data_IF_571293715389
#
_entry.id   IF_571293715389
#
_cell.length_a   1.000
_cell.length_b   1.000
_cell.length_c   1.000
_cell.angle_alpha   90.00
_cell.angle_beta   90.00
_cell.angle_gamma   90.00
#
_symmetry.space_group_name_H-M   'P 1'
#
loop_
_entity.id
_entity.type
_entity.pdbx_description
1 polymer ?
#
# COMPACT_ATOMS: atom_id res chain seq x y z
N UNK A 1 -9.16 26.71 7.24
CA UNK A 1 -8.81 26.56 8.74
C UNK A 1 -9.96 25.57 9.40
N UNK A 2 -9.66 25.07 10.46
CA UNK A 2 -10.07 24.16 11.47
C UNK A 2 -9.83 24.70 12.87
N UNK A 3 -10.96 24.81 13.92
CA UNK A 3 -10.86 25.12 15.05
C UNK A 3 -11.26 23.91 16.04
N UNK A 4 -10.72 23.52 17.05
CA UNK A 4 -10.83 22.39 18.00
C UNK A 4 -10.90 23.08 19.69
N UNK A 5 -10.98 22.47 20.22
CA UNK A 5 -10.43 22.25 22.04
C UNK A 5 -9.03 23.07 22.05
N UNK A 6 -8.90 23.74 23.21
CA UNK A 6 -7.62 24.43 23.14
C UNK A 6 -6.95 23.63 23.43
N UNK A 7 -7.02 22.61 24.20
CA UNK A 7 -5.96 21.22 24.32
C UNK A 7 -5.80 20.10 23.12
N UNK A 8 -6.56 20.73 22.25
CA UNK A 8 -6.40 19.73 20.94
C UNK A 8 -5.59 19.99 20.09
N UNK A 9 -5.05 18.75 19.04
CA UNK A 9 -4.65 19.32 17.81
C UNK A 9 -5.34 19.23 16.42
N UNK A 10 -5.34 20.08 15.27
CA UNK A 10 -6.47 19.75 14.24
C UNK A 10 -5.77 19.89 13.10
N UNK A 11 -5.86 18.77 12.71
CA UNK A 11 -5.28 18.30 11.11
C UNK A 11 -6.35 18.01 10.26
N UNK A 12 -5.80 18.82 8.86
CA UNK A 12 -6.25 19.26 7.35
C UNK A 12 -5.65 19.17 6.27
N UNK A 13 -5.78 18.11 5.42
CA UNK A 13 -5.31 18.61 3.72
C UNK A 13 -3.90 19.45 4.16
N UNK A 14 -2.54 19.90 3.43
CA UNK A 14 -2.10 20.46 3.48
C UNK A 14 -0.64 20.46 4.49
N UNK A 15 -0.23 21.77 4.47
CA UNK A 15 0.68 21.76 5.25
C UNK A 15 0.25 23.01 5.93
N UNK A 16 0.56 23.36 7.38
CA UNK A 16 0.35 24.15 8.29
C UNK A 16 1.00 25.50 7.99
N UNK A 17 -0.03 26.22 7.63
CA UNK A 17 0.39 27.35 7.27
C UNK A 17 0.23 28.54 8.84
N UNK A 18 -0.56 28.60 9.44
CA UNK A 18 -1.04 29.27 10.98
C UNK A 18 -1.47 28.48 12.02
N UNK A 19 -1.09 28.38 13.25
CA UNK A 19 -1.63 28.42 14.12
C UNK A 19 -1.94 29.87 15.53
N UNK A 20 -3.64 29.70 15.69
CA UNK A 20 -3.74 30.69 16.37
C UNK A 20 -5.23 30.45 17.09
N UNK A 21 -5.12 31.32 18.28
CA UNK A 21 -6.48 31.75 19.16
C UNK A 21 -7.92 32.24 18.80
N UNK A 22 -9.28 31.62 18.37
CA UNK A 22 -10.70 32.60 17.96
C UNK A 22 -11.71 32.06 19.03
N UNK A 23 -12.16 33.19 19.20
CA UNK A 23 -13.24 32.88 20.33
C UNK A 23 -12.80 31.42 21.70
N UNK A 24 -11.65 31.53 22.24
CA UNK A 24 -11.26 30.30 23.33
C UNK A 24 -10.68 29.12 22.28
N UNK A 25 -10.86 28.89 20.99
CA UNK A 25 -10.63 27.83 20.28
C UNK A 25 -9.04 27.77 19.99
N UNK A 26 -8.59 26.39 19.67
CA UNK A 26 -7.01 26.62 19.07
C UNK A 26 -7.46 26.18 17.74
N UNK A 27 -6.92 26.91 16.34
CA UNK A 27 -6.85 26.88 15.21
C UNK A 27 -5.92 26.78 14.32
N UNK A 28 -6.28 25.76 13.20
CA UNK A 28 -5.00 25.81 12.35
C UNK A 28 -5.64 26.07 11.16
N UNK A 29 -4.75 26.76 10.40
CA UNK A 29 -4.33 27.06 8.63
C UNK A 29 -3.79 26.19 7.94
N UNK A 30 -4.75 25.57 7.33
CA UNK A 30 -3.64 24.49 6.54
C UNK A 30 -3.51 25.10 4.81
N UNK A 31 -2.84 24.69 4.02
CA UNK A 31 -2.72 25.11 2.71
C UNK A 31 -1.78 24.22 1.69
N UNK A 32 -2.51 23.39 0.95
CA UNK A 32 -1.79 22.65 -0.47
C UNK A 32 -0.85 24.01 -1.16
N UNK A 33 0.35 22.99 -1.79
CA UNK A 33 0.85 23.74 -2.76
C UNK A 33 0.29 23.47 -3.97
N UNK A 34 -0.18 22.24 -4.40
CA UNK A 34 -0.43 21.63 -5.86
C UNK A 34 -2.26 21.08 -5.52
N UNK A 35 -2.31 21.26 -6.98
CA UNK A 35 -4.25 20.33 -6.56
C UNK A 35 -3.56 18.87 -6.28
N UNK A 36 -4.69 18.35 -5.55
CA UNK A 36 -5.39 16.80 -4.69
C UNK A 36 -6.34 15.97 -5.29
N UNK A 37 -6.70 15.15 -5.10
CA UNK A 37 -8.14 14.69 -4.87
C UNK A 37 -9.19 15.41 -4.07
N UNK A 38 -10.26 15.70 -4.30
CA UNK A 38 -10.91 15.89 -3.16
C UNK A 38 -11.60 14.50 -2.45
N UNK A 39 -10.27 14.03 -1.77
CA UNK A 39 -10.57 12.85 -0.72
C UNK A 39 -9.63 13.34 0.41
N UNK A 40 -10.15 13.09 1.23
CA UNK A 40 -9.27 13.69 2.66
C UNK A 40 -9.85 13.46 3.80
N UNK A 41 -9.80 13.63 5.04
CA UNK A 41 -10.87 13.52 6.13
C UNK A 41 -10.14 14.55 7.24
N UNK A 42 -10.91 15.32 8.60
CA UNK A 42 -10.47 16.33 9.22
C UNK A 42 -10.40 15.31 10.81
N UNK A 43 -8.98 15.62 11.70
CA UNK A 43 -9.05 14.84 12.53
C UNK A 43 -8.42 15.38 13.34
N UNK A 44 -9.31 16.03 14.73
CA UNK A 44 -8.32 16.68 16.05
C UNK A 44 -8.21 15.72 17.39
N UNK A 45 -7.59 15.86 18.20
CA UNK A 45 -7.77 14.99 19.64
C UNK A 45 -6.34 15.59 20.15
N UNK A 46 -6.10 15.11 21.47
CA UNK A 46 -5.08 14.95 22.09
C UNK A 46 -3.58 14.46 21.96
N UNK A 47 -3.32 14.59 20.89
CA UNK A 47 -1.97 13.69 20.39
C UNK A 47 -1.05 14.10 21.10
N UNK A 48 -0.17 13.20 20.93
CA UNK A 48 1.54 13.57 20.99
C UNK A 48 1.60 13.30 19.84
N UNK A 49 3.26 14.10 19.42
CA UNK A 49 4.15 13.67 17.58
C UNK A 49 5.14 13.32 18.36
N UNK A 50 5.43 12.12 16.95
CA UNK A 50 7.03 11.74 17.51
C UNK A 50 7.41 12.33 15.74
N UNK A 51 8.68 12.66 15.78
CA UNK A 51 9.04 13.18 14.78
C UNK A 51 10.21 12.68 13.79
N UNK A 52 9.81 12.28 12.43
CA UNK A 52 11.31 11.15 12.23
C UNK A 52 11.14 12.66 10.52
N UNK A 53 12.92 12.15 9.97
CA UNK A 53 13.00 12.28 8.66
C UNK A 53 13.65 11.63 7.86
N UNK A 54 13.24 11.84 6.00
CA UNK A 54 13.64 11.08 5.42
C UNK A 54 14.33 12.12 4.18
N UNK A 55 15.64 12.27 4.55
CA UNK A 55 16.12 13.62 3.35
C UNK A 55 15.83 14.96 4.00
N UNK A 56 15.19 15.85 3.31
CA UNK A 56 14.69 17.14 3.92
C UNK A 56 12.89 17.19 4.25
N UNK A 57 12.58 15.59 4.12
CA UNK A 57 11.14 15.29 3.88
C UNK A 57 11.26 14.58 5.77
N UNK A 58 10.32 16.50 6.08
CA UNK A 58 9.88 15.84 8.15
C UNK A 58 8.52 14.36 7.76
N UNK A 59 8.79 13.54 8.88
CA UNK A 59 7.97 12.49 9.09
C UNK A 59 6.99 12.84 10.31
N UNK A 60 6.06 12.88 10.40
CA UNK A 60 5.30 13.20 12.26
C UNK A 60 4.19 11.82 11.79
N UNK A 61 4.02 11.53 13.40
CA UNK A 61 3.52 10.81 13.74
C UNK A 61 2.55 10.67 14.87
N UNK A 62 1.17 10.90 14.82
CA UNK A 62 -0.25 11.30 16.02
C UNK A 62 -0.24 10.66 16.51
N UNK A 63 -0.49 10.28 17.69
CA UNK A 63 -0.88 9.52 18.64
C UNK A 63 -1.10 9.61 19.73
N UNK A 64 -1.69 8.70 20.35
CA UNK A 64 -2.11 8.65 22.11
C UNK A 64 -0.61 8.52 23.16
N UNK A 65 -0.68 9.32 24.14
CA UNK A 65 0.28 9.07 24.93
C UNK A 65 0.49 7.62 25.26
N UNK A 66 -0.54 6.60 25.53
CA UNK A 66 -0.62 5.51 25.69
C UNK A 66 -0.06 4.45 24.71
N UNK A 67 -0.03 4.93 23.84
CA UNK A 67 0.00 3.97 22.52
C UNK A 67 1.28 4.14 21.79
N UNK A 68 2.78 4.21 22.37
CA UNK A 68 4.05 4.67 21.84
C UNK A 68 4.19 3.48 21.24
N UNK A 69 3.60 2.37 21.07
CA UNK A 69 4.34 0.52 21.24
C UNK A 69 5.17 0.57 19.39
N UNK A 70 4.74 1.46 18.27
CA UNK A 70 4.56 0.81 17.40
C UNK A 70 5.14 2.29 16.26
N UNK A 71 5.52 3.35 17.02
CA UNK A 71 5.46 4.53 16.53
C UNK A 71 7.09 4.39 15.79
N UNK A 72 7.94 4.04 16.59
CA UNK A 72 9.30 4.14 15.75
C UNK A 72 9.19 3.07 14.87
N UNK A 73 8.62 1.82 13.90
CA UNK A 73 8.56 1.02 13.64
C UNK A 73 7.83 1.97 12.17
N UNK A 74 6.83 2.33 12.05
CA UNK A 74 6.08 3.26 11.56
C UNK A 74 6.66 4.03 10.55
N UNK A 75 7.70 5.26 11.29
CA UNK A 75 8.66 5.74 11.14
C UNK A 75 9.50 5.52 9.95
N UNK A 76 10.22 4.21 10.48
CA UNK A 76 11.52 3.53 10.20
C UNK A 76 11.00 2.78 8.59
N UNK A 77 9.40 2.38 8.53
CA UNK A 77 8.62 1.85 7.39
C UNK A 77 8.40 2.89 6.19
N UNK A 78 7.90 4.24 6.87
CA UNK A 78 8.02 5.29 5.82
C UNK A 78 9.27 5.70 5.54
N UNK A 79 10.36 5.56 5.84
CA UNK A 79 11.54 6.20 5.49
C UNK A 79 12.35 4.79 4.05
N UNK A 80 12.44 3.70 4.72
CA UNK A 80 12.84 2.41 3.90
C UNK A 80 11.44 2.61 2.85
N UNK A 81 10.14 2.98 2.76
CA UNK A 81 9.14 2.75 1.73
C UNK A 81 9.83 3.91 0.47
N UNK A 82 10.04 5.13 1.46
CA UNK A 82 10.26 6.29 0.24
C UNK A 82 11.62 6.26 -0.19
N UNK A 83 12.79 5.25 -0.10
CA UNK A 83 14.02 4.96 0.10
C UNK A 83 13.39 4.21 -1.65
N UNK A 84 12.93 3.43 -1.32
CA UNK A 84 12.68 2.27 -2.65
C UNK A 84 11.66 3.20 -3.51
N UNK A 85 10.85 3.36 -3.53
CA UNK A 85 9.77 4.29 -3.96
C UNK A 85 10.56 5.25 -4.60
N UNK A 86 11.50 5.59 -4.35
CA UNK A 86 12.27 6.92 -5.27
C UNK A 86 13.16 6.73 -5.90
N UNK A 87 13.32 5.58 -5.82
CA UNK A 87 14.79 4.97 -6.02
C UNK A 87 14.11 3.95 -7.68
N UNK A 88 13.01 3.44 -6.80
CA UNK A 88 12.75 2.60 -8.64
C UNK A 88 11.05 3.25 -8.99
N UNK A 89 10.86 3.99 -8.79
CA UNK A 89 9.53 4.82 -9.22
C UNK A 89 9.64 6.40 -9.49
N UNK A 90 9.39 7.50 -9.30
CA UNK A 90 9.04 8.53 -9.15
C UNK A 90 9.43 9.18 -8.33
N UNK A 91 9.96 10.74 -7.83
CA UNK A 91 10.26 11.74 -6.84
C UNK A 91 8.77 11.32 -5.75
N UNK A 92 9.03 11.33 -4.36
CA UNK A 92 7.96 11.40 -3.93
C UNK A 92 7.78 13.27 -3.95
N UNK A 93 6.09 13.44 -3.74
CA UNK A 93 5.37 14.54 -4.51
C UNK A 93 5.37 15.54 -3.39
N UNK A 94 5.28 15.27 -2.18
CA UNK A 94 5.15 16.22 -1.15
C UNK A 94 6.29 16.39 -0.28
N UNK A 95 6.30 17.30 0.28
CA UNK A 95 7.02 17.98 1.49
C UNK A 95 7.09 17.45 2.73
N UNK A 96 6.29 16.87 3.38
CA UNK A 96 5.50 16.29 4.55
C UNK A 96 5.29 14.87 4.41
N UNK A 97 5.38 13.60 5.08
CA UNK A 97 4.42 12.66 5.79
C UNK A 97 3.93 12.94 7.09
N UNK A 98 2.41 12.51 6.96
CA UNK A 98 1.72 12.35 8.52
C UNK A 98 1.27 11.29 8.86
N UNK A 99 1.27 10.24 9.62
CA UNK A 99 0.48 9.50 10.02
C UNK A 99 -0.22 9.67 11.34
N UNK A 100 -1.78 9.44 11.49
CA UNK A 100 -2.13 10.20 12.48
C UNK A 100 -3.43 8.62 13.00
N UNK A 101 -2.97 8.35 14.31
CA UNK A 101 -4.40 7.47 14.85
C UNK A 101 -5.33 7.95 15.01
N UNK A 102 -6.54 7.38 14.72
CA UNK A 102 -7.79 7.19 15.15
C UNK A 102 -8.46 6.34 16.04
N UNK A 103 -9.08 6.23 17.08
CA UNK A 103 -10.08 4.96 17.87
C UNK A 103 -9.79 3.79 16.92
N UNK A 104 -10.38 2.67 17.62
CA UNK A 104 -10.22 0.70 16.81
C UNK A 104 -11.79 1.10 16.85
N UNK A 105 -12.76 2.00 16.44
CA UNK A 105 -14.08 2.04 16.13
C UNK A 105 -14.30 0.96 14.87
N UNK A 106 -13.33 1.03 13.76
CA UNK A 106 -12.57 0.60 12.82
C UNK A 106 -11.48 -0.02 12.69
N UNK A 107 -11.01 -0.83 11.77
CA UNK A 107 -9.93 -1.34 11.48
C UNK A 107 -9.11 -1.22 10.00
N UNK A 108 -8.62 -0.13 9.71
CA UNK A 108 -7.90 -0.07 8.54
C UNK A 108 -6.98 1.41 8.61
N UNK A 109 -6.22 1.31 7.59
CA UNK A 109 -5.55 2.70 7.47
C UNK A 109 -6.00 3.15 5.57
N UNK A 110 -5.42 4.29 5.69
CA UNK A 110 -6.11 5.00 4.38
C UNK A 110 -5.35 6.41 3.93
N UNK A 111 -4.44 6.28 2.89
CA UNK A 111 -3.72 7.21 2.46
C UNK A 111 -4.56 8.27 2.18
N UNK A 112 -4.49 9.75 2.48
CA UNK A 112 -5.01 10.75 1.64
C UNK A 112 -3.68 11.43 1.18
N UNK A 113 -3.49 13.22 0.58
CA UNK A 113 -2.04 13.31 -0.11
C UNK A 113 -1.35 13.47 1.52
N UNK A 114 -0.07 12.82 1.60
CA UNK A 114 0.72 13.10 2.18
C UNK A 114 0.06 12.61 3.60
N UNK A 115 -0.79 12.13 4.15
CA UNK A 115 -1.15 12.14 5.57
C UNK A 115 -2.23 10.88 5.40
N UNK A 116 -1.97 9.99 6.27
CA UNK A 116 -2.26 9.03 6.56
C UNK A 116 -2.93 8.62 7.98
N UNK A 117 -4.36 8.82 7.96
CA UNK A 117 -5.43 8.06 9.00
C UNK A 117 -4.52 6.49 9.57
N UNK A 118 -4.64 6.15 10.52
CA UNK A 118 -4.15 4.93 10.64
C UNK A 118 -4.95 4.45 11.91
N UNK A 119 -5.85 3.02 12.31
CA UNK A 119 -6.89 2.75 13.92
C UNK A 119 -5.32 2.22 14.56
N UNK A 120 -5.85 2.91 15.58
CA UNK A 120 -5.02 2.04 16.91
C UNK A 120 -4.75 0.80 17.08
N UNK A 121 -5.93 0.07 16.36
CA UNK A 121 -5.98 -1.15 16.62
C UNK A 121 -4.74 -2.10 15.68
N UNK A 122 -5.07 -2.07 14.10
CA UNK A 122 -3.99 -2.71 13.50
C UNK A 122 -2.78 -1.57 13.82
N UNK A 123 -2.25 -0.53 13.83
CA UNK A 123 -1.48 0.04 13.96
C UNK A 123 -0.40 0.24 15.24
N UNK A 124 -0.87 1.10 16.48
CA UNK A 124 -0.46 1.80 17.09
C UNK A 124 -0.29 0.60 18.82
N UNK A 125 -1.10 -0.17 18.70
CA UNK A 125 -1.52 -1.31 19.77
C UNK A 125 -1.61 -2.95 19.18
N UNK A 126 -0.98 -2.77 18.42
CA UNK A 126 -0.43 -4.01 17.97
C UNK A 126 0.60 -4.84 18.35
N UNK A 127 0.51 -5.84 18.54
CA UNK A 127 1.45 -6.68 18.94
C UNK A 127 2.51 -7.22 18.32
N UNK A 128 3.38 -7.00 18.08
CA UNK A 128 4.92 -7.24 17.04
C UNK A 128 5.93 -8.54 17.16
N UNK A 129 5.21 -8.89 19.02
CA UNK A 129 6.76 -9.59 19.96
C UNK A 129 6.98 -11.00 19.36
N UNK A 130 5.73 -11.49 18.22
CA UNK A 130 6.16 -12.90 17.86
C UNK A 130 6.73 -12.98 16.50
N UNK A 131 8.38 -13.33 16.91
CA UNK A 131 8.84 -12.88 15.49
C UNK A 131 8.38 -13.83 14.42
N UNK A 132 7.53 -15.06 14.83
CA UNK A 132 7.30 -16.09 13.37
C UNK A 132 5.95 -15.22 12.81
N UNK A 133 5.55 -14.51 13.64
CA UNK A 133 4.13 -13.11 12.51
C UNK A 133 4.98 -12.31 11.66
N UNK A 134 3.79 -11.97 10.78
CA UNK A 134 4.05 -10.86 10.01
C UNK A 134 4.45 -9.38 10.72
N UNK A 135 5.19 -8.63 10.23
CA UNK A 135 5.16 -7.59 10.39
C UNK A 135 3.84 -6.66 9.62
N UNK A 136 2.69 -6.51 10.49
CA UNK A 136 1.39 -5.71 9.47
C UNK A 136 2.05 -4.79 9.86
N UNK A 137 2.55 -3.97 10.89
CA UNK A 137 2.62 -2.36 10.85
C UNK A 137 3.59 -2.02 9.73
N UNK A 138 4.61 -2.42 9.63
CA UNK A 138 5.48 -2.33 8.95
C UNK A 138 4.83 -2.23 7.55
N UNK A 139 4.57 -3.41 6.97
CA UNK A 139 3.58 -3.88 5.83
C UNK A 139 2.43 -2.79 5.41
N UNK A 140 1.67 -2.46 6.59
CA UNK A 140 0.72 -1.70 5.73
C UNK A 140 0.89 -0.52 5.90
N UNK A 141 2.44 0.51 6.57
CA UNK A 141 2.25 1.25 6.25
C UNK A 141 3.16 1.56 5.23
N UNK A 142 4.13 0.84 4.95
CA UNK A 142 4.76 0.68 3.69
C UNK A 142 3.90 0.57 2.15
N UNK A 143 2.71 -0.20 1.99
CA UNK A 143 1.15 0.14 1.58
C UNK A 143 0.59 1.36 1.50
N UNK A 144 0.06 2.27 2.51
CA UNK A 144 -0.03 3.36 3.16
C UNK A 144 0.87 4.46 1.97
N UNK A 145 2.05 4.35 2.28
CA UNK A 145 3.06 5.41 1.09
C UNK A 145 3.30 4.93 -0.22
N UNK A 146 2.96 3.60 -0.66
CA UNK A 146 2.67 3.18 -1.71
C UNK A 146 1.68 4.03 -2.67
N UNK A 147 0.52 4.48 -1.95
CA UNK A 147 -0.76 4.96 -2.74
C UNK A 147 -0.04 6.46 -2.58
N UNK A 148 0.91 7.09 -2.30
CA UNK A 148 1.35 8.64 -2.88
C UNK A 148 1.30 8.27 -4.09
N UNK A 149 1.91 6.98 -4.88
CA UNK A 149 2.05 7.12 -6.05
C UNK A 149 0.62 6.44 -7.12
N UNK A 150 0.23 5.16 -6.73
CA UNK A 150 -0.50 4.49 -6.77
C UNK A 150 -2.30 4.91 -6.12
N UNK A 151 -3.19 6.29 -6.48
CA UNK A 151 -3.96 6.83 -6.37
C UNK A 151 -3.75 8.07 -6.48
N UNK A 152 -2.20 8.72 -5.45
CA UNK A 152 -2.07 10.08 -6.30
C UNK A 152 -1.27 10.57 -7.01
N UNK A 153 -0.74 10.11 -7.80
CA UNK A 153 -0.01 10.70 -8.90
C UNK A 153 -0.66 10.11 -9.80
N UNK A 154 -1.00 8.46 -10.10
CA UNK A 154 -1.83 8.24 -11.00
C UNK A 154 -2.98 7.38 -10.87
N UNK A 155 -3.84 8.32 -11.16
CA UNK A 155 -5.57 7.45 -10.90
C UNK A 155 -6.47 7.17 -11.99
N UNK A 156 -7.00 6.02 -11.49
CA UNK A 156 -8.06 5.15 -12.72
C UNK A 156 -8.92 5.52 -12.60
N UNK A 157 -8.95 5.68 -14.09
CA UNK A 157 -11.07 5.45 -14.44
C UNK A 157 -11.53 5.11 -13.53
N UNK A 158 -13.06 5.28 -13.62
CA UNK A 158 -14.15 4.42 -12.90
C UNK A 158 -14.25 3.69 -13.86
N UNK A 159 -13.80 2.46 -13.27
CA UNK A 159 -14.07 1.41 -14.36
C UNK A 159 -13.56 0.13 -14.03
N UNK A 160 -14.10 -1.42 -14.26
CA UNK A 160 -13.30 -2.40 -13.86
C UNK A 160 -12.24 -2.59 -13.74
N UNK A 161 -11.37 -3.10 -13.02
CA UNK A 161 -10.08 -2.86 -12.54
C UNK A 161 -9.31 -1.34 -12.57
N UNK A 162 -10.11 -0.65 -11.32
CA UNK A 162 -9.91 0.60 -10.86
C UNK A 162 -8.70 0.57 -9.97
N UNK A 163 -8.65 -0.98 -9.19
CA UNK A 163 -8.61 -1.14 -7.87
C UNK A 163 -7.24 -1.74 -8.25
N UNK A 164 -7.21 -2.29 -9.36
CA UNK A 164 -5.60 -2.87 -9.55
C UNK A 164 -4.56 -1.48 -9.63
N UNK A 165 -4.98 -0.44 -10.08
CA UNK A 165 -4.40 0.65 -10.33
C UNK A 165 -3.75 1.73 -8.86
N UNK A 166 -4.43 1.36 -7.88
CA UNK A 166 -4.25 1.49 -6.36
C UNK A 166 -3.86 0.52 -5.61
N UNK A 167 -4.70 -0.58 -5.27
CA UNK A 167 -4.39 -1.52 -4.46
C UNK A 167 -3.49 -2.36 -4.76
N UNK A 168 -3.46 -3.22 -6.22
CA UNK A 168 -2.45 -4.18 -6.27
C UNK A 168 -1.03 -3.75 -6.74
N UNK A 169 -1.34 -2.33 -7.07
CA UNK A 169 0.38 -1.66 -6.99
C UNK A 169 0.85 -1.38 -5.88
N UNK A 170 -0.22 -1.06 -5.09
CA UNK A 170 0.58 -0.89 -3.41
C UNK A 170 0.69 -1.64 -3.14
N UNK A 171 0.36 -2.74 -2.90
CA UNK A 171 0.73 -4.58 -2.59
C UNK A 171 2.11 -4.77 -2.83
N UNK A 172 1.84 -4.66 -4.42
CA UNK A 172 3.09 -4.90 -4.92
C UNK A 172 4.29 -4.40 -4.58
N UNK A 173 4.08 -2.67 -4.05
CA UNK A 173 5.51 -1.93 -3.77
C UNK A 173 5.91 -2.29 -2.29
N UNK A 174 4.89 -2.83 -1.29
CA UNK A 174 4.67 -2.70 0.08
C UNK A 174 5.85 -3.58 0.16
N UNK A 175 5.01 -5.41 -0.71
CA UNK A 175 5.92 -6.26 -0.81
C UNK A 175 7.62 -6.26 -0.86
N UNK A 176 8.14 -5.47 -1.90
CA UNK A 176 9.37 -5.22 -2.34
C UNK A 176 10.01 -4.50 -1.24
N UNK A 177 9.64 -3.89 0.01
CA UNK A 177 10.07 -2.72 0.93
C UNK A 177 10.15 -4.02 1.64
N UNK A 178 9.29 -4.85 2.16
CA UNK A 178 9.14 -5.83 3.00
C UNK A 178 10.69 -6.80 2.92
N UNK A 179 10.50 -6.99 1.04
CA UNK A 179 11.59 -8.26 0.87
C UNK A 179 13.13 -7.47 1.15
N UNK A 180 13.39 -6.50 1.25
CA UNK A 180 14.12 -5.90 1.54
C UNK A 180 14.70 -5.50 2.93
N UNK A 181 13.60 -5.56 3.75
CA UNK A 181 13.74 -5.42 5.42
C UNK A 181 13.88 -6.80 5.64
N UNK A 182 13.26 -8.09 4.84
CA UNK A 182 12.99 -9.27 5.93
C UNK A 182 13.80 -10.41 5.22
N UNK A 183 14.29 -9.83 4.02
CA UNK A 183 14.74 -11.09 2.83
C UNK A 183 13.57 -12.26 2.35
N UNK A 184 14.11 -12.86 1.45
CA UNK A 184 13.18 -13.85 0.47
C UNK A 184 12.85 -14.40 1.28
N UNK A 185 13.46 -15.55 2.43
CA UNK A 185 13.10 -16.26 3.41
C UNK A 185 11.41 -16.03 4.06
N UNK A 186 11.48 -14.76 4.51
CA UNK A 186 10.18 -14.53 5.41
C UNK A 186 9.14 -14.35 3.82
N UNK A 187 9.34 -13.62 2.86
CA UNK A 187 8.45 -13.89 1.68
C UNK A 187 7.04 -15.02 1.42
N UNK A 188 8.11 -15.86 1.72
CA UNK A 188 7.16 -17.07 1.54
C UNK A 188 6.12 -17.12 2.45
N UNK A 189 6.18 -16.85 3.73
CA UNK A 189 5.43 -16.53 4.87
C UNK A 189 4.15 -16.01 4.78
N UNK A 190 4.66 -14.81 4.01
CA UNK A 190 3.75 -13.44 3.70
C UNK A 190 2.57 -13.87 2.19
N UNK A 191 3.52 -14.23 1.28
CA UNK A 191 2.85 -14.93 -0.26
C UNK A 191 2.15 -16.30 0.55
N UNK A 192 2.37 -16.87 1.48
CA UNK A 192 0.70 -18.20 2.16
C UNK A 192 0.18 -17.45 2.63
N UNK A 193 0.12 -16.35 3.35
CA UNK A 193 -0.53 -15.87 4.26
C UNK A 193 -1.80 -15.26 3.02
N UNK A 194 -1.56 -14.37 2.15
CA UNK A 194 -1.84 -13.87 0.94
C UNK A 194 -3.02 -15.23 0.23
N UNK A 195 -2.06 -16.47 0.07
CA UNK A 195 -2.57 -16.99 -0.38
C UNK A 195 -3.54 -17.59 0.26
N UNK A 196 -3.60 -18.20 1.52
CA UNK A 196 -4.96 -18.37 2.22
C UNK A 196 -6.30 -17.78 2.56
N UNK A 197 -5.30 -15.95 2.51
CA UNK A 197 -6.80 -15.38 2.15
C UNK A 197 -7.48 -15.09 0.98
N UNK A 198 -6.53 -15.25 0.10
CA UNK A 198 -7.44 -15.06 -1.52
C UNK A 198 -8.38 -16.89 -1.25
N UNK A 199 -7.92 -17.67 -1.24
CA UNK A 199 -8.58 -19.14 -1.27
C UNK A 199 -9.70 -18.69 -0.06
N UNK A 200 -9.52 -18.32 0.65
CA UNK A 200 -10.95 -18.01 1.62
C UNK A 200 -11.89 -17.18 1.61
N UNK A 201 -11.32 -15.76 0.79
CA UNK A 201 -12.62 -14.98 0.36
C UNK A 201 -12.34 -15.84 -1.04
N UNK A 202 -12.50 -16.35 -1.96
CA UNK A 202 -12.71 -17.18 -3.00
C UNK A 202 -13.70 -18.08 -2.54
N UNK A 203 -13.81 -18.90 -1.65
CA UNK A 203 -14.28 -20.09 -1.15
C UNK A 203 -15.77 -19.61 -0.22
N UNK A 204 -15.40 -17.91 -0.21
CA UNK A 204 -17.26 -17.42 0.89
C UNK A 204 -17.69 -16.31 -0.27
N UNK A 205 -17.63 -16.17 -1.78
CA UNK A 205 -17.65 -16.30 -2.95
C UNK A 205 -18.60 -15.90 -3.25
N UNK A 206 -20.28 -15.65 -3.66
CA UNK A 206 -21.10 -15.67 -4.32
C UNK A 206 -21.51 -15.58 -4.96
N UNK A 207 -20.22 -13.94 -5.88
CA UNK A 207 -20.65 -14.02 -7.15
C UNK A 207 -19.75 -14.68 -8.28
N UNK A 208 -19.50 -14.92 -9.55
CA UNK A 208 -17.96 -15.79 -10.04
C UNK A 208 -16.60 -14.12 -9.96
N UNK A 209 -16.16 -15.06 -9.59
CA UNK A 209 -14.52 -14.66 -9.58
C UNK A 209 -13.87 -13.80 -10.43
N UNK A 210 -13.72 -12.45 -10.81
CA UNK A 210 -13.49 -11.65 -11.93
C UNK A 210 -11.98 -11.72 -12.04
N UNK A 211 -11.42 -11.93 -13.70
CA UNK A 211 -10.32 -11.48 -14.04
C UNK A 211 -9.60 -10.11 -13.71
N UNK A 212 -8.34 -10.46 -12.53
CA UNK A 212 -7.50 -9.44 -11.69
C UNK A 212 -7.68 -8.01 -12.66
N UNK A 213 -7.24 -7.99 -14.14
CA UNK A 213 -7.52 -6.81 -15.11
C UNK A 213 -8.85 -6.20 -14.91
N UNK A 214 -10.05 -6.86 -14.55
CA UNK A 214 -11.23 -6.12 -14.48
C UNK A 214 -12.20 -6.43 -13.06
N UNK A 215 -11.33 -6.66 -11.90
CA UNK A 215 -12.09 -7.00 -10.52
C UNK A 215 -12.61 -5.58 -10.35
N UNK A 216 -13.82 -5.45 -9.44
CA UNK A 216 -14.89 -4.92 -9.25
C UNK A 216 -15.36 -5.38 -7.16
N UNK A 217 -15.40 -4.63 -6.59
CA UNK A 217 -15.85 -4.91 -5.37
C UNK A 217 -15.48 -6.29 -4.96
N UNK A 218 -14.30 -7.31 -5.12
CA UNK A 218 -13.60 -8.21 -4.73
C UNK A 218 -12.58 -8.05 -4.16
N UNK A 219 -12.40 -7.77 -3.09
CA UNK A 219 -11.29 -7.24 -2.15
C UNK A 219 -10.14 -8.47 -2.19
N UNK A 220 -10.78 -9.84 -2.28
CA UNK A 220 -9.37 -10.79 -2.14
C UNK A 220 -8.59 -11.35 -3.56
N UNK A 221 -9.42 -10.18 -4.54
CA UNK A 221 -8.71 -10.14 -5.65
C UNK A 221 -7.28 -9.23 -6.17
N UNK A 222 -8.19 -7.97 -5.61
CA UNK A 222 -7.41 -6.62 -6.09
C UNK A 222 -6.37 -6.96 -4.67
N UNK A 223 -6.10 -7.47 -3.69
CA UNK A 223 -5.56 -7.28 -2.44
C UNK A 223 -4.38 -8.59 -2.59
N UNK A 224 -5.31 -9.94 -2.12
CA UNK A 224 -4.18 -11.05 -2.39
C UNK A 224 -4.21 -11.55 -3.22
N UNK A 225 -4.91 -11.54 -3.89
CA UNK A 225 -4.49 -12.24 -5.45
C UNK A 225 -3.60 -11.46 -6.44
N UNK A 226 -3.66 -10.04 -6.27
CA UNK A 226 -3.23 -9.15 -6.76
C UNK A 226 -1.46 -9.06 -6.33
N UNK A 227 -1.44 -9.05 -4.73
CA UNK A 227 -0.21 -9.55 -4.46
C UNK A 227 1.14 -10.81 -5.11
N UNK A 228 -0.05 -11.56 -4.59
CA UNK A 228 0.44 -13.15 -5.66
C UNK A 228 1.01 -12.77 -7.06
N UNK A 229 -0.06 -12.28 -8.15
CA UNK A 229 0.31 -12.12 -9.55
C UNK A 229 1.31 -11.00 -9.45
N UNK A 230 1.60 -9.82 -8.90
CA UNK A 230 2.50 -8.94 -9.25
C UNK A 230 3.98 -9.64 -8.50
N UNK A 231 4.59 -10.27 -7.65
CA UNK A 231 4.94 -10.56 -6.88
C UNK A 231 5.78 -11.97 -8.56
N UNK A 232 4.78 -13.12 -8.73
CA UNK A 232 4.95 -13.79 -9.75
C UNK A 232 5.88 -13.05 -11.00
N UNK A 233 4.81 -12.06 -10.93
CA UNK A 233 5.49 -11.27 -13.05
C UNK A 233 6.51 -10.43 -12.05
N UNK A 234 7.38 -9.88 -11.00
CA UNK A 234 8.60 -9.98 -10.16
C UNK A 234 9.79 -10.84 -10.54
N UNK A 235 9.19 -12.11 -10.17
CA UNK A 235 10.09 -13.51 -10.57
C UNK A 235 10.24 -14.17 -11.86
N UNK A 236 9.12 -13.46 -12.68
CA UNK A 236 9.09 -14.13 -14.20
C UNK A 236 10.20 -13.09 -15.31
N UNK A 237 9.90 -11.80 -15.12
CA UNK A 237 10.44 -10.82 -15.69
C UNK A 237 11.70 -10.21 -14.97
N UNK A 238 11.86 -10.05 -13.88
CA UNK A 238 12.72 -9.44 -13.09
C UNK A 238 11.91 -8.26 -12.76
N UNK A 239 12.84 -7.88 -11.56
CA UNK A 239 12.71 -6.98 -10.63
C UNK A 239 12.64 -5.24 -11.55
N UNK A 240 13.74 -5.22 -12.25
CA UNK A 240 14.05 -4.15 -12.97
C UNK A 240 13.13 -3.69 -13.92
N UNK A 241 12.85 -5.06 -14.61
CA UNK A 241 12.25 -4.89 -15.90
C UNK A 241 10.32 -4.49 -15.21
N UNK A 242 9.91 -5.01 -14.53
CA UNK A 242 8.96 -5.08 -13.71
C UNK A 242 9.17 -2.93 -13.19
N UNK A 243 9.98 -2.85 -12.76
CA UNK A 243 10.07 -1.69 -12.14
C UNK A 243 10.26 -0.42 -13.18
N UNK A 244 11.08 -1.06 -14.54
CA UNK A 244 10.86 -0.04 -15.71
C UNK A 244 9.30 0.34 -16.13
N UNK A 245 8.75 -0.98 -16.41
CA UNK A 245 7.32 -0.84 -16.87
C UNK A 245 6.51 0.15 -16.10
N UNK A 246 6.43 0.37 -14.31
CA UNK A 246 6.11 0.96 -13.65
C UNK A 246 6.54 2.52 -13.37
N UNK A 247 7.87 2.39 -13.60
CA UNK A 247 8.21 3.81 -13.69
C UNK A 247 7.84 4.65 -15.02
N UNK A 248 7.55 3.82 -16.33
CA UNK A 248 7.61 4.29 -17.51
C UNK A 248 5.79 4.92 -17.67
N UNK A 249 5.22 3.76 -16.65
CA UNK A 249 3.42 4.17 -16.07
C UNK A 249 3.41 5.13 -15.57
N UNK A 250 3.75 5.47 -14.62
CA UNK A 250 4.10 6.74 -13.97
C UNK A 250 4.37 7.96 -14.55
N UNK A 251 5.26 7.74 -15.21
CA UNK A 251 5.78 8.96 -16.08
C UNK A 251 4.58 9.32 -17.14
N UNK A 252 4.34 8.59 -18.07
CA UNK A 252 3.06 8.66 -18.76
C UNK A 252 1.97 8.95 -17.79
N UNK A 253 1.30 8.66 -17.14
CA UNK A 253 -0.05 8.90 -16.52
C UNK A 253 -0.41 9.52 -15.54
N UNK A 254 1.27 10.10 -14.95
CA UNK A 254 1.38 10.91 -13.50
C UNK A 254 0.35 12.13 -13.60
N UNK A 255 -1.36 12.70 -12.88
CA UNK A 255 -1.39 13.83 -12.92
C UNK A 255 -2.24 14.26 -13.88
N UNK A 256 -2.56 12.80 -15.18
CA UNK A 256 -3.64 12.99 -16.06
C UNK A 256 -4.77 13.64 -15.60
N UNK A 257 -5.48 14.37 -16.29
CA UNK A 257 -6.59 15.18 -16.70
C UNK A 257 -7.71 14.21 -17.05
N UNK A 258 -9.06 14.17 -17.43
CA UNK A 258 -9.52 12.70 -18.17
C UNK A 258 -9.93 12.83 -19.52
N UNK A 259 -9.63 12.03 -20.27
CA UNK A 259 -9.86 10.21 -19.65
C UNK A 259 -9.15 9.81 -19.04
N UNK A 260 -8.93 9.21 -17.64
CA UNK A 260 -7.80 8.95 -16.85
C UNK A 260 -7.62 7.02 -17.41
N UNK A 261 -6.51 6.61 -17.16
CA UNK A 261 -6.19 5.47 -17.21
C UNK A 261 -6.29 4.04 -16.93
N UNK A 262 -6.52 2.89 -16.87
CA UNK A 262 -7.02 1.98 -16.97
C UNK A 262 -5.92 0.73 -17.13
N UNK A 263 -6.68 -0.59 -15.67
CA UNK A 263 -5.72 -1.60 -15.63
C UNK A 263 -4.98 -1.96 -17.15
N UNK A 264 -5.80 -2.29 -18.30
CA UNK A 264 -5.59 -2.67 -19.47
C UNK A 264 -4.90 -1.56 -20.58
N UNK A 265 -4.21 -0.65 -19.91
CA UNK A 265 -3.40 0.58 -20.52
C UNK A 265 -1.80 -0.02 -19.66
N UNK A 266 -2.11 0.04 -18.02
CA UNK A 266 -1.02 -1.10 -17.44
C UNK A 266 -0.74 -2.31 -18.07
N UNK A 267 -0.99 -2.97 -18.10
CA UNK A 267 -0.84 -4.07 -19.21
C UNK A 267 -0.25 -3.78 -20.17
N UNK A 268 -0.34 -2.85 -20.84
CA UNK A 268 0.66 -2.42 -22.28
C UNK A 268 1.65 -1.97 -21.86
N UNK A 269 1.83 -1.46 -20.85
CA UNK A 269 3.70 -1.12 -20.35
C UNK A 269 4.02 -2.32 -19.96
N UNK A 270 3.54 -3.55 -18.84
CA UNK A 270 4.20 -4.80 -18.76
C UNK A 270 4.65 -5.73 -19.99
N UNK A 271 3.91 -5.60 -20.63
CA UNK A 271 3.91 -6.37 -22.05
C UNK A 271 4.82 -5.62 -23.00
N UNK A 272 5.09 -4.57 -22.48
CA UNK A 272 6.45 -3.76 -23.25
C UNK A 272 7.18 -4.37 -23.15
N UNK A 273 8.10 -4.61 -21.62
CA UNK A 273 9.18 -5.20 -21.12
C UNK A 273 9.10 -6.71 -20.92
N UNK A 274 8.03 -7.29 -20.95
CA UNK A 274 8.41 -8.89 -21.19
C UNK A 274 8.68 -9.07 -22.46
N UNK A 275 9.13 -10.06 -22.52
CA UNK A 275 9.82 -10.98 -24.12
C UNK A 275 8.49 -11.97 -24.83
N UNK A 276 8.73 -12.36 -26.00
CA UNK A 276 7.55 -13.16 -26.40
C UNK A 276 6.88 -14.24 -25.71
N UNK A 277 8.02 -15.00 -25.08
CA UNK A 277 7.72 -16.17 -24.49
C UNK A 277 6.87 -16.41 -22.86
N UNK A 278 7.36 -14.91 -22.46
CA UNK A 278 6.54 -14.64 -21.33
C UNK A 278 4.89 -13.56 -21.39
N UNK A 279 4.69 -13.49 -22.55
CA UNK A 279 3.57 -13.00 -23.04
C UNK A 279 1.60 -13.52 -22.39
N UNK A 280 1.91 -15.05 -22.74
CA UNK A 280 1.01 -16.03 -22.82
C UNK A 280 0.30 -15.93 -20.84
N UNK A 281 2.04 -16.08 -20.08
CA UNK A 281 1.69 -15.49 -18.75
C UNK A 281 1.29 -14.55 -18.44
N UNK A 282 1.65 -13.63 -18.83
CA UNK A 282 0.63 -12.13 -18.54
C UNK A 282 -0.70 -12.21 -18.68
N UNK A 283 -1.26 -13.07 -19.83
CA UNK A 283 -2.68 -12.97 -20.55
C UNK A 283 -3.55 -14.01 -18.90
N UNK A 284 -2.60 -14.87 -18.87
CA UNK A 284 -3.39 -16.75 -17.55
C UNK A 284 -3.21 -15.20 -16.68
N UNK A 285 -2.35 -14.46 -15.72
CA UNK A 285 -2.22 -13.88 -14.86
C UNK A 285 -3.23 -12.95 -14.46
N UNK A 286 -3.32 -12.24 -15.50
CA UNK A 286 -4.45 -11.05 -15.36
C UNK A 286 -5.74 -11.18 -16.34
N UNK A 287 -6.18 -11.78 -17.12
CA UNK A 287 -7.09 -11.75 -17.93
C UNK A 287 -7.87 -13.12 -17.61
N UNK A 288 -7.08 -14.02 -17.34
CA UNK A 288 -8.06 -15.43 -16.73
C UNK A 288 -7.98 -15.77 -15.09
N UNK A 289 -9.21 -16.39 -14.90
CA UNK A 289 -9.28 -16.61 -13.63
C UNK A 289 -8.50 -17.89 -13.26
N UNK A 290 -8.00 -18.79 -14.13
CA UNK A 290 -6.97 -19.90 -13.31
C UNK A 290 -5.58 -19.18 -13.11
N UNK A 291 -5.48 -19.41 -11.71
CA UNK A 291 -4.04 -18.97 -10.57
C UNK A 291 -2.95 -19.77 -11.32
N UNK A 292 -2.79 -21.28 -10.71
CA UNK A 292 -1.97 -21.90 -11.41
C UNK A 292 -2.50 -23.40 -11.74
N UNK A 293 -1.93 -24.23 -12.50
CA UNK A 293 -2.16 -25.15 -12.06
C UNK A 293 -1.32 -26.04 -11.14
N UNK A 294 -1.88 -26.64 -10.35
CA UNK A 294 -1.29 -27.51 -8.75
C UNK A 294 -1.50 -28.98 -9.28
N UNK A 295 -1.75 -29.48 -9.84
CA UNK A 295 -1.97 -30.95 -9.92
C UNK A 295 -0.30 -31.47 -9.48
N UNK A 296 -0.69 -32.54 -8.78
CA UNK A 296 0.42 -33.24 -8.52
C UNK A 296 0.85 -34.55 -9.08
N UNK A 297 1.67 -33.83 -10.30
CA UNK A 297 2.00 -35.42 -11.05
C UNK A 297 2.96 -36.32 -10.45
N UNK A 298 3.16 -36.12 -9.44
CA UNK A 298 4.28 -37.19 -9.14
C UNK A 298 4.74 -37.21 -7.52
N UNK A 299 4.66 -37.66 -6.63
CA UNK A 299 4.89 -37.67 -5.18
C UNK A 299 6.21 -39.25 -5.09
N UNK A 300 7.25 -38.65 -4.33
CA UNK A 300 7.83 -39.66 -3.44
C UNK A 300 8.13 -39.78 -1.65
N UNK A 301 7.94 -41.03 -1.70
CA UNK A 301 8.63 -40.81 -0.09
C UNK A 301 9.79 -41.66 0.06
N UNK A 302 10.48 -41.33 1.02
CA UNK A 302 11.63 -41.81 1.25
C UNK A 302 11.98 -41.77 2.64
N UNK A 303 11.67 -43.52 3.56
CA UNK A 303 11.63 -42.97 5.10
C UNK A 303 13.19 -42.99 5.42
N UNK A 304 13.23 -41.65 6.36
CA UNK A 304 14.49 -41.93 6.67
C UNK A 304 14.64 -42.88 7.75
N UNK A 305 16.69 -42.48 8.08
CA UNK A 305 16.98 -43.32 8.85
C UNK A 305 16.48 -43.38 10.26
N UNK A 306 15.69 -42.28 10.66
CA UNK A 306 15.29 -42.12 12.12
C UNK A 306 13.61 -42.66 12.26
N UNK A 307 13.27 -43.40 11.22
CA UNK A 307 11.76 -43.62 10.76
C UNK A 307 10.90 -42.79 10.42
N UNK A 308 11.07 -41.35 10.18
CA UNK A 308 10.03 -40.45 9.74
C UNK A 308 9.71 -40.82 8.54
#
# INVERSE_FOLDING_TARGET
TICTAPDQIALAPGYLKKEFTRDGRRCFSYEMDRPMLDFYAYLSARWKVKKGMYKDIPIEVYYDEKHPYNVDRMIESVQKSLAYYEANFTPYQHQQVRIIEFPGYSSFAQAFANTIPYSESIGFIADLRKKEDIDYVFYVTAHEIAHQWWAHQVIGANVQGATVLSESLAQYSALMVMEQEYGRGQMRQFLKTELDRYLGGRGGERLEELPLYKVENQQYIHYQKGSLVFYRLREELGEEALNRALKKFLQTKSYQTAPYTTSAELLGFIRAEARPDQQDMITDLFEKISFYDNRLEKATAKKLADGK
#
